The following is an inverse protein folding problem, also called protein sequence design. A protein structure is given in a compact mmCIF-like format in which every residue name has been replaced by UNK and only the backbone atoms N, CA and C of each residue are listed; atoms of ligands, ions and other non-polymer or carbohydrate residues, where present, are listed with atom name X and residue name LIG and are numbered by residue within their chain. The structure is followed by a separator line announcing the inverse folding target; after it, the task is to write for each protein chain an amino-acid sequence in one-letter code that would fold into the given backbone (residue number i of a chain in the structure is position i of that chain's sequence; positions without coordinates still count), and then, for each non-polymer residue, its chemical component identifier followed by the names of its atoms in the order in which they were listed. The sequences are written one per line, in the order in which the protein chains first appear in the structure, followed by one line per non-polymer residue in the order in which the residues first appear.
data_IF_562127320546
#
_entry.id   IF_562127320546
#
_cell.length_a   1.000
_cell.length_b   1.000
_cell.length_c   1.000
_cell.angle_alpha   90.00
_cell.angle_beta   90.00
_cell.angle_gamma   90.00
#
_symmetry.space_group_name_H-M   'P 1'
#
loop_
_entity.id
_entity.type
_entity.pdbx_description
1 polymer ?
#
# COMPACT_ATOMS: atom_id res chain seq x y z
N UNK A 1 37.81 -22.63 6.76
CA UNK A 1 36.98 -22.45 5.37
C UNK A 1 35.51 -22.89 6.25
N UNK A 2 35.27 -22.88 7.39
CA UNK A 2 33.80 -23.23 8.29
C UNK A 2 32.82 -22.20 8.77
N UNK A 3 33.70 -21.13 8.34
CA UNK A 3 33.19 -20.01 9.62
C UNK A 3 32.54 -18.86 7.81
N UNK A 4 32.46 -19.06 7.16
CA UNK A 4 31.77 -18.54 5.75
C UNK A 4 30.57 -19.03 5.35
N UNK A 5 30.14 -20.25 5.93
CA UNK A 5 29.34 -21.09 5.47
C UNK A 5 28.10 -20.35 6.35
N UNK A 6 28.51 -20.16 8.41
CA UNK A 6 27.06 -19.65 8.67
C UNK A 6 26.76 -18.53 8.53
N UNK A 7 27.74 -17.45 8.00
CA UNK A 7 27.31 -15.98 7.64
C UNK A 7 26.43 -15.91 6.44
N UNK A 8 26.56 -16.82 5.66
CA UNK A 8 25.34 -17.33 4.34
C UNK A 8 23.94 -18.05 4.68
N UNK A 9 24.29 -18.72 5.31
CA UNK A 9 22.87 -19.61 5.82
C UNK A 9 21.65 -18.50 7.35
N UNK A 10 22.69 -17.66 7.67
CA UNK A 10 21.71 -17.30 8.69
C UNK A 10 21.28 -15.45 8.41
N UNK A 11 22.24 -15.21 7.03
CA UNK A 11 21.88 -13.63 6.82
C UNK A 11 20.25 -14.07 6.40
N UNK A 12 19.66 -14.75 6.10
CA UNK A 12 18.19 -14.73 5.38
C UNK A 12 17.27 -14.61 6.20
N UNK A 13 17.71 -14.96 7.61
CA UNK A 13 17.20 -14.89 9.16
C UNK A 13 16.86 -13.96 9.54
N UNK A 14 17.58 -12.48 9.37
CA UNK A 14 17.56 -11.76 9.77
C UNK A 14 16.98 -10.96 8.80
N UNK A 15 15.70 -11.55 7.49
CA UNK A 15 15.49 -10.76 6.78
C UNK A 15 14.18 -9.79 7.49
N UNK A 16 14.40 -8.88 7.66
CA UNK A 16 13.53 -7.55 8.62
C UNK A 16 12.10 -7.65 7.95
N UNK A 17 11.91 -7.23 9.57
CA UNK A 17 10.20 -6.84 9.76
C UNK A 17 10.08 -5.27 9.03
N UNK A 18 10.08 -5.24 7.52
CA UNK A 18 10.66 -4.12 6.79
C UNK A 18 9.36 -4.21 6.39
N UNK A 19 8.61 -3.08 5.63
CA UNK A 19 8.13 -2.41 4.30
C UNK A 19 8.05 -3.38 3.43
N UNK A 20 7.80 -3.99 2.56
CA UNK A 20 7.96 -4.76 1.20
C UNK A 20 7.00 -4.54 0.48
N UNK A 21 7.44 -3.76 -0.82
CA UNK A 21 6.42 -3.53 -2.19
C UNK A 21 7.40 -3.85 -3.37
N UNK A 22 6.20 -4.71 -4.19
CA UNK A 22 6.59 -5.31 -5.75
C UNK A 22 5.64 -4.13 -6.70
N UNK A 23 5.91 -3.92 -7.75
CA UNK A 23 5.30 -3.86 -9.18
C UNK A 23 4.97 -5.13 -9.07
N UNK A 24 3.92 -5.70 -9.06
CA UNK A 24 3.31 -6.94 -9.38
C UNK A 24 2.59 -6.95 -10.63
N UNK A 25 2.93 -5.66 -12.00
CA UNK A 25 1.89 -5.33 -12.66
C UNK A 25 2.27 -6.24 -14.20
N UNK A 26 1.47 -6.74 -15.32
CA UNK A 26 2.18 -6.89 -16.65
C UNK A 26 2.94 -6.51 -17.37
N UNK A 27 3.81 -7.21 -17.92
CA UNK A 27 4.86 -6.28 -18.97
C UNK A 27 4.69 -5.28 -19.84
N UNK A 28 3.43 -5.02 -20.06
CA UNK A 28 2.61 -3.75 -21.30
C UNK A 28 1.72 -3.14 -20.54
N UNK A 29 2.07 -2.83 -19.11
CA UNK A 29 1.29 -2.23 -18.37
C UNK A 29 1.56 -0.72 -18.55
N UNK A 30 1.11 0.64 -18.36
CA UNK A 30 0.56 1.64 -18.38
C UNK A 30 1.45 2.52 -17.23
N UNK A 31 1.27 2.26 -15.72
CA UNK A 31 2.07 2.84 -14.72
C UNK A 31 3.09 1.64 -14.05
N UNK A 32 3.88 2.38 -14.14
CA UNK A 32 5.42 1.54 -13.25
C UNK A 32 6.12 1.86 -12.31
N UNK A 33 6.09 1.37 -11.14
CA UNK A 33 6.89 1.50 -10.30
C UNK A 33 7.81 1.33 -9.86
N UNK A 34 8.85 3.26 -10.13
CA UNK A 34 10.39 2.43 -10.35
C UNK A 34 10.93 2.44 -8.60
N UNK A 35 10.63 3.16 -7.96
CA UNK A 35 10.41 3.22 -6.09
C UNK A 35 9.37 3.49 -5.52
N UNK A 36 9.39 2.81 -4.20
CA UNK A 36 8.77 2.88 -2.91
C UNK A 36 9.62 2.57 -1.74
N UNK A 37 10.01 3.62 -1.27
CA UNK A 37 10.50 3.10 -0.28
C UNK A 37 10.07 4.27 1.47
N UNK A 38 9.76 3.21 2.47
CA UNK A 38 9.17 3.48 3.41
C UNK A 38 10.83 3.73 4.17
N UNK A 39 10.49 5.31 4.86
CA UNK A 39 11.35 5.83 6.16
C UNK A 39 11.43 4.72 7.15
N UNK A 40 10.48 3.94 7.52
CA UNK A 40 10.58 3.45 9.02
C UNK A 40 9.74 2.00 8.12
N UNK A 41 10.74 0.89 8.81
CA UNK A 41 10.08 -0.41 8.82
C UNK A 41 9.19 -1.25 9.04
N UNK A 42 8.58 -0.48 10.11
CA UNK A 42 7.19 -0.73 10.32
C UNK A 42 6.06 0.68 10.66
N UNK A 43 4.60 0.03 9.75
CA UNK A 43 4.01 1.34 9.99
C UNK A 43 3.06 1.38 11.01
N UNK A 44 3.45 2.24 12.05
CA UNK A 44 2.74 2.36 13.23
C UNK A 44 1.64 3.36 13.15
N UNK A 45 0.53 3.18 13.52
CA UNK A 45 -0.75 3.54 13.59
C UNK A 45 -1.15 4.85 14.83
N UNK A 46 -0.48 5.57 15.51
CA UNK A 46 -0.67 5.98 16.78
C UNK A 46 -0.72 7.60 16.55
N UNK A 47 -1.10 8.41 15.81
CA UNK A 47 -2.08 9.38 15.31
C UNK A 47 -0.43 10.27 15.74
N UNK A 48 0.60 10.33 16.04
CA UNK A 48 1.65 10.67 16.24
C UNK A 48 2.51 10.67 15.11
N UNK A 49 2.90 10.14 14.44
CA UNK A 49 4.13 9.76 13.74
C UNK A 49 3.26 9.49 12.29
N UNK A 50 3.76 9.97 11.02
CA UNK A 50 3.06 10.06 10.05
C UNK A 50 4.09 8.78 9.19
N UNK A 51 2.95 8.48 8.33
CA UNK A 51 3.63 7.50 6.92
C UNK A 51 4.70 8.14 6.25
N UNK A 52 5.77 8.07 6.31
CA UNK A 52 7.17 8.50 5.59
C UNK A 52 7.29 7.72 4.30
N UNK A 53 7.41 8.06 3.14
CA UNK A 53 7.69 7.20 1.86
C UNK A 53 8.55 8.41 0.52
N UNK A 54 9.46 7.92 0.12
CA UNK A 54 10.01 8.12 -1.17
C UNK A 54 9.26 7.22 -2.09
N UNK A 55 8.02 8.07 -3.30
CA UNK A 55 8.06 7.42 -4.17
C UNK A 55 8.19 7.72 -5.86
N UNK A 56 8.44 6.85 -6.32
CA UNK A 56 9.04 7.19 -7.89
C UNK A 56 7.97 6.26 -9.02
N UNK A 57 7.24 6.58 -9.97
CA UNK A 57 6.72 6.42 -10.64
C UNK A 57 6.18 6.77 -12.23
N UNK A 58 6.09 6.01 -13.03
CA UNK A 58 5.66 6.94 -14.21
C UNK A 58 4.23 6.20 -14.88
N UNK A 59 3.73 7.15 -15.72
CA UNK A 59 2.48 7.09 -16.48
C UNK A 59 2.78 6.60 -17.78
N UNK A 60 2.94 5.66 -18.87
CA UNK A 60 3.12 5.24 -19.89
C UNK A 60 2.03 5.65 -20.80
N UNK A 61 0.67 5.72 -20.47
CA UNK A 61 -0.23 5.90 -21.10
C UNK A 61 -1.11 6.73 -20.13
N UNK A 62 -1.93 8.12 -20.75
CA UNK A 62 -2.45 8.98 -20.23
C UNK A 62 -3.82 8.19 -19.39
N UNK A 63 -3.95 8.13 -18.03
CA UNK A 63 -5.08 8.14 -17.21
C UNK A 63 -6.01 8.92 -17.12
N UNK A 64 -7.44 8.17 -17.68
CA UNK A 64 -8.87 8.86 -18.35
C UNK A 64 -9.70 8.66 -16.98
N UNK A 65 -10.99 9.37 -17.16
CA UNK A 65 -11.73 9.08 -16.10
C UNK A 65 -12.83 7.50 -16.52
N UNK A 66 -12.22 6.93 -17.06
CA UNK A 66 -12.78 5.07 -17.36
C UNK A 66 -11.82 4.16 -16.39
N UNK A 67 -10.53 4.42 -16.09
CA UNK A 67 -10.03 3.59 -15.19
C UNK A 67 -10.44 3.00 -13.86
N UNK A 68 -10.88 2.08 -13.88
CA UNK A 68 -11.41 0.95 -12.68
C UNK A 68 -10.18 0.51 -11.74
N UNK A 69 -9.82 1.10 -10.79
CA UNK A 69 -9.43 0.52 -9.05
C UNK A 69 -9.88 -0.96 -8.85
N UNK A 70 -9.03 -1.75 -8.22
CA UNK A 70 -9.43 -2.96 -7.75
C UNK A 70 -8.11 -3.49 -6.12
N UNK A 71 -8.52 -2.38 -5.19
CA UNK A 71 -8.05 -3.09 -3.94
C UNK A 71 -8.35 -4.67 -3.40
N UNK A 72 -7.23 -5.30 -2.74
CA UNK A 72 -7.14 -6.30 -2.14
C UNK A 72 -6.58 -5.79 -0.78
N UNK A 73 -6.95 -5.83 0.31
CA UNK A 73 -6.76 -6.13 1.82
C UNK A 73 -6.77 -7.51 2.13
N UNK A 74 -5.64 -8.09 2.48
CA UNK A 74 -5.35 -9.56 3.16
C UNK A 74 -4.62 -9.18 4.79
N UNK A 75 -5.05 -10.02 5.57
CA UNK A 75 -4.45 -10.11 6.82
C UNK A 75 -4.12 -11.51 7.06
N UNK A 76 -2.42 -11.64 7.42
CA UNK A 76 -1.74 -13.18 7.76
C UNK A 76 -1.89 -13.31 9.13
N UNK A 77 -1.95 -14.91 9.42
CA UNK A 77 -1.94 -15.22 10.63
C UNK A 77 -0.73 -16.60 10.66
N UNK A 78 -0.75 -16.84 11.71
CA UNK A 78 0.49 -18.01 11.99
C UNK A 78 -0.78 -19.09 13.18
N UNK A 79 -1.44 -19.64 13.01
CA UNK A 79 -1.82 -20.83 13.63
C UNK A 79 -1.21 -21.90 13.72
N UNK A 80 -0.68 -22.88 14.74
CA UNK A 80 -0.20 -23.77 14.83
C UNK A 80 1.35 -23.90 13.84
N UNK A 81 2.01 -22.68 13.41
CA UNK A 81 2.90 -22.99 12.38
C UNK A 81 2.46 -22.41 11.23
N UNK A 82 1.26 -22.71 11.32
CA UNK A 82 0.75 -22.98 9.82
C UNK A 82 0.07 -21.31 9.15
N UNK A 83 0.91 -20.82 8.02
CA UNK A 83 0.44 -19.50 7.56
C UNK A 83 -0.78 -19.55 6.67
N UNK A 84 -1.75 -18.98 7.37
CA UNK A 84 -3.01 -18.13 6.21
C UNK A 84 -3.22 -17.05 6.29
N UNK A 85 -3.86 -16.45 5.11
CA UNK A 85 -4.69 -15.14 5.17
C UNK A 85 -6.17 -15.49 5.08
N UNK A 86 -6.65 -14.07 5.83
CA UNK A 86 -7.83 -13.90 5.60
C UNK A 86 -8.12 -12.54 4.88
N UNK A 87 -9.02 -12.05 3.57
CA UNK A 87 -9.34 -11.11 2.51
C UNK A 87 -10.40 -10.52 3.22
N UNK A 88 -9.97 -9.21 3.51
CA UNK A 88 -10.70 -8.50 4.06
C UNK A 88 -12.02 -7.57 3.43
N UNK A 89 -13.10 -7.82 3.74
CA UNK A 89 -14.24 -7.65 2.97
C UNK A 89 -13.97 -5.93 2.93
N UNK A 90 -14.92 -6.07 1.61
CA UNK A 90 -15.05 -4.14 1.24
C UNK A 90 -16.26 -3.78 2.44
N UNK A 91 -15.98 -2.97 3.05
CA UNK A 91 -17.32 -2.09 3.99
C UNK A 91 -16.90 -0.72 3.77
N UNK A 92 -18.14 -0.03 3.50
CA UNK A 92 -17.98 1.61 3.57
C UNK A 92 -16.24 2.06 2.47
N UNK A 93 -16.48 1.39 1.79
CA UNK A 93 -15.33 1.87 1.01
C UNK A 93 -13.68 1.32 1.46
N UNK A 94 -13.42 0.52 2.55
CA UNK A 94 -12.66 0.15 3.17
C UNK A 94 -12.51 -1.61 3.19
N UNK A 95 -11.33 -1.45 2.80
CA UNK A 95 -10.51 -3.33 2.97
C UNK A 95 -10.76 -3.43 1.25
N UNK A 96 -11.12 -4.87 0.88
CA UNK A 96 -10.66 -5.24 -0.70
C UNK A 96 -12.25 -4.42 -1.48
N UNK A 97 -12.21 -3.61 -1.90
CA UNK A 97 -13.10 -2.82 -2.57
C UNK A 97 -12.33 -2.23 -4.28
N UNK A 98 -13.70 -2.84 -5.11
CA UNK A 98 -12.84 -2.65 -6.28
C UNK A 98 -14.56 -1.31 -7.08
N UNK A 99 -13.83 -0.43 -7.74
CA UNK A 99 -14.43 0.62 -8.69
C UNK A 99 -13.81 1.55 -9.52
N UNK A 100 -14.71 2.68 -10.02
CA UNK A 100 -14.01 3.33 -10.45
C UNK A 100 -12.86 3.71 -9.69
N UNK A 101 -11.81 4.72 -10.55
CA UNK A 101 -10.27 5.17 -10.29
C UNK A 101 -11.08 6.20 -9.17
N UNK A 102 -11.51 7.03 -9.85
CA UNK A 102 -12.04 8.44 -9.95
C UNK A 102 -12.73 8.74 -8.86
N UNK A 103 -13.83 7.75 -8.53
CA UNK A 103 -14.49 7.45 -7.24
C UNK A 103 -13.95 7.47 -5.87
N UNK A 104 -12.26 6.49 -5.58
CA UNK A 104 -11.79 6.51 -4.63
C UNK A 104 -10.82 7.67 -4.54
N UNK A 105 -10.30 8.52 -5.52
CA UNK A 105 -9.74 9.72 -5.45
C UNK A 105 -10.40 10.33 -4.72
N UNK A 106 -12.00 10.92 -4.97
CA UNK A 106 -12.58 11.51 -4.70
C UNK A 106 -13.50 11.18 -2.54
N UNK A 107 -13.39 9.75 -2.97
CA UNK A 107 -14.14 9.27 -1.39
C UNK A 107 -13.01 9.69 -0.78
N UNK A 108 -11.72 9.21 -0.84
CA UNK A 108 -10.31 9.59 -0.05
C UNK A 108 -9.50 10.66 -0.78
N UNK A 109 -10.15 12.28 -0.66
CA UNK A 109 -9.83 13.36 -1.28
C UNK A 109 -8.48 13.54 -0.26
N UNK A 110 -8.93 13.75 1.13
CA UNK A 110 -7.50 14.11 1.79
C UNK A 110 -6.41 13.78 1.84
N UNK A 111 -6.37 12.35 1.58
CA UNK A 111 -5.00 10.85 1.09
C UNK A 111 -4.38 11.69 -0.45
N UNK A 112 -6.01 11.80 -1.13
CA UNK A 112 -5.03 11.83 -2.67
C UNK A 112 -4.57 13.50 -3.07
N UNK A 113 -5.08 13.77 -1.81
CA UNK A 113 -4.71 15.74 -1.87
C UNK A 113 -3.42 16.20 -1.72
N UNK A 114 -2.98 15.11 -0.19
CA UNK A 114 -2.13 15.37 0.26
C UNK A 114 -0.84 14.69 -0.65
N UNK A 115 -0.99 13.79 -1.54
CA UNK A 115 0.09 12.73 -2.25
C UNK A 115 -0.03 14.07 -3.52
N UNK A 116 -0.90 14.43 -4.18
CA UNK A 116 -0.98 15.31 -5.02
C UNK A 116 -0.18 16.51 -5.29
N UNK A 117 -0.18 17.09 -4.16
CA UNK A 117 0.38 18.28 -3.62
C UNK A 117 1.85 18.08 -3.31
N UNK A 118 1.97 16.89 -2.90
CA UNK A 118 4.11 16.69 -2.39
C UNK A 118 4.57 16.28 -3.62
N UNK A 119 3.46 15.45 -4.90
CA UNK A 119 4.38 15.14 -6.28
C UNK A 119 4.35 16.31 -6.90
N UNK A 120 3.55 17.32 -7.02
CA UNK A 120 3.33 18.28 -7.59
C UNK A 120 2.55 18.03 -9.24
N UNK A 121 1.42 17.56 -9.03
CA UNK A 121 0.48 16.59 -9.97
C UNK A 121 -0.72 17.19 -9.90
N UNK A 122 -1.76 17.30 -10.52
CA UNK A 122 -2.97 17.91 -10.67
C UNK A 122 -3.73 17.03 -10.26
N UNK A 123 -4.51 17.48 -8.95
CA UNK A 123 -5.60 17.20 -8.15
C UNK A 123 -6.51 16.42 -8.98
N UNK A 124 -6.43 15.44 -9.46
CA UNK A 124 -7.36 14.97 -10.64
C UNK A 124 -7.61 13.74 -10.76
N UNK A 125 -8.20 13.16 -11.52
CA UNK A 125 -8.58 11.59 -11.68
C UNK A 125 -7.83 11.49 -13.47
N UNK A 126 -7.66 12.18 -13.80
CA UNK A 126 -7.33 12.16 -15.18
C UNK A 126 -5.41 12.19 -14.71
N UNK A 127 -4.40 11.26 -15.20
CA UNK A 127 -3.39 11.87 -14.78
C UNK A 127 -2.32 11.93 -16.42
N UNK A 128 -1.66 12.65 -16.65
CA UNK A 128 -1.01 12.59 -18.08
C UNK A 128 0.02 11.56 -17.93
N UNK A 129 0.66 11.58 -19.09
CA UNK A 129 1.60 10.59 -19.29
C UNK A 129 3.18 11.26 -18.76
N UNK A 130 3.77 10.64 -18.03
CA UNK A 130 5.28 11.66 -16.94
C UNK A 130 5.72 10.40 -16.17
N UNK A 131 7.32 10.99 -15.89
CA UNK A 131 7.54 10.64 -14.33
C UNK A 131 6.83 11.19 -13.48
N UNK A 132 7.15 10.71 -12.39
CA UNK A 132 6.72 11.65 -11.00
C UNK A 132 7.10 10.96 -10.24
N UNK A 133 8.08 11.77 -8.88
CA UNK A 133 8.55 11.33 -8.09
C UNK A 133 8.64 12.42 -6.95
N UNK A 134 8.54 11.82 -5.53
CA UNK A 134 8.55 13.07 -4.73
C UNK A 134 8.82 12.08 -3.34
N UNK A 135 8.99 12.59 -2.23
CA UNK A 135 8.77 12.12 -0.45
C UNK A 135 7.17 12.28 -0.32
N UNK A 136 6.83 11.16 0.44
CA UNK A 136 4.84 11.64 0.62
C UNK A 136 5.55 11.34 2.23
N UNK A 137 4.66 12.44 3.25
CA UNK A 137 4.13 12.54 4.48
C UNK A 137 2.53 12.58 4.83
N UNK A 138 2.32 11.23 5.06
CA UNK A 138 0.80 11.24 5.43
C UNK A 138 0.37 10.94 6.61
N UNK A 139 -0.36 11.89 7.77
CA UNK A 139 -0.79 11.66 8.71
C UNK A 139 -1.87 10.64 8.94
N UNK A 140 -1.68 9.12 9.42
CA UNK A 140 -3.24 8.54 9.76
C UNK A 140 -3.88 9.32 10.63
N UNK A 141 -5.54 9.66 10.32
CA UNK A 141 -6.65 9.88 11.31
C UNK A 141 -6.31 8.86 11.90
N UNK A 142 -6.23 8.99 13.34
CA UNK A 142 -6.68 7.66 14.30
C UNK A 142 -8.49 7.78 14.70
N UNK A 143 -8.62 8.98 14.74
CA UNK A 143 -10.37 9.07 14.96
C UNK A 143 -11.14 8.05 14.68
N UNK A 144 -11.04 6.68 13.28
CA UNK A 144 -11.52 5.74 12.49
C UNK A 144 -11.39 4.82 13.73
N UNK A 145 -10.10 4.57 14.47
CA UNK A 145 -10.41 3.16 15.28
C UNK A 145 -10.90 3.88 16.80
N UNK A 146 -11.11 4.74 17.10
CA UNK A 146 -11.82 5.38 18.13
C UNK A 146 -13.16 4.59 18.46
N UNK A 147 -13.77 4.34 17.10
CA UNK A 147 -15.25 3.84 16.85
C UNK A 147 -14.72 1.99 17.43
N UNK A 148 -14.04 1.23 17.37
CA UNK A 148 -13.64 0.04 17.45
C UNK A 148 -13.60 -0.30 18.75
N UNK A 149 -14.30 -1.51 19.32
CA UNK A 149 -14.08 -1.51 20.84
C UNK A 149 -12.73 -1.86 20.79
N UNK A 150 -12.10 -1.60 22.12
CA UNK A 150 -10.82 -1.98 22.69
C UNK A 150 -10.34 -3.29 22.72
N UNK A 151 -11.33 -4.50 22.77
CA UNK A 151 -11.01 -5.55 22.63
C UNK A 151 -10.95 -5.85 21.19
N UNK A 152 -11.22 -5.69 19.97
CA UNK A 152 -11.15 -5.82 18.71
C UNK A 152 -9.49 -5.09 18.39
N UNK A 153 -9.54 -3.95 18.65
CA UNK A 153 -8.46 -3.37 18.63
C UNK A 153 -6.97 -3.46 19.14
N UNK A 154 -7.08 -4.67 20.19
CA UNK A 154 -5.65 -5.08 20.25
C UNK A 154 -5.26 -5.89 19.66
N UNK A 155 -6.33 -6.93 19.28
CA UNK A 155 -5.64 -8.11 17.71
C UNK A 155 -6.13 -7.06 16.16
N UNK A 156 -6.40 -5.84 15.90
CA UNK A 156 -6.16 -5.37 14.56
C UNK A 156 -4.37 -5.84 14.32
N UNK A 157 -3.87 -5.21 15.27
CA UNK A 157 -1.60 -5.39 14.96
C UNK A 157 -1.81 -6.96 14.18
N UNK A 158 -0.79 -6.66 13.28
CA UNK A 158 -0.58 -7.59 12.75
C UNK A 158 0.07 -7.75 11.02
N UNK A 159 0.49 -8.84 10.66
CA UNK A 159 1.22 -8.86 9.35
C UNK A 159 -0.30 -8.32 8.07
N UNK A 160 0.09 -7.41 7.29
CA UNK A 160 -0.74 -7.21 6.22
C UNK A 160 -0.25 -7.36 4.82
N UNK A 161 -1.09 -7.53 3.51
CA UNK A 161 -0.55 -6.84 2.42
C UNK A 161 -2.00 -6.43 1.81
N UNK A 162 -1.62 -5.30 0.75
CA UNK A 162 -2.53 -4.39 0.19
C UNK A 162 -2.13 -4.69 -0.75
N UNK A 163 -2.64 -5.23 -2.05
CA UNK A 163 -2.52 -5.10 -3.26
C UNK A 163 -3.51 -4.25 -4.40
N UNK A 164 -3.29 -3.21 -5.21
CA UNK A 164 -4.22 -2.40 -5.57
C UNK A 164 -3.49 -2.89 -7.99
N UNK A 165 -4.59 -2.71 -8.07
CA UNK A 165 -4.75 -3.08 -9.51
C UNK A 165 -5.24 -1.88 -9.72
N UNK A 166 -4.69 -1.59 -11.29
CA UNK A 166 -5.68 -0.36 -12.10
C UNK A 166 -5.78 -0.91 -13.28
N UNK A 167 -7.46 -0.67 -14.19
CA UNK A 167 -7.41 -1.62 -15.39
C UNK A 167 -7.95 -0.13 -16.33
N UNK A 168 -8.06 -0.42 -17.31
CA UNK A 168 -8.29 0.44 -18.60
C UNK A 168 -9.09 -0.72 -19.34
N UNK A 169 -10.88 -0.87 -18.91
CA UNK A 169 -11.73 -1.99 -19.57
C UNK A 169 -11.56 -2.88 -19.16
N UNK A 170 -11.12 -3.99 -19.43
CA UNK A 170 -10.05 -5.35 -19.62
C UNK A 170 -8.80 -5.65 -19.21
N UNK A 171 -7.92 -4.67 -19.73
CA UNK A 171 -6.29 -4.21 -19.43
C UNK A 171 -5.58 -4.09 -18.48
N UNK A 172 -5.10 -4.52 -17.50
CA UNK A 172 -3.97 -4.04 -16.94
C UNK A 172 -3.26 -3.29 -16.94
N UNK A 173 -3.88 -1.52 -16.02
CA UNK A 173 -2.67 -0.66 -16.48
C UNK A 173 -1.85 -0.53 -15.63
N UNK A 174 -1.40 -1.16 -14.20
CA UNK A 174 -0.77 -1.51 -13.46
C UNK A 174 -0.88 -1.73 -12.08
N UNK A 175 -0.03 -2.36 -11.19
CA UNK A 175 -0.12 -3.54 -10.23
C UNK A 175 0.54 -2.55 -9.01
N UNK A 176 0.49 -2.74 -7.66
CA UNK A 176 1.05 -2.12 -6.85
C UNK A 176 0.53 -3.18 -5.44
N UNK A 177 1.83 -3.96 -5.24
CA UNK A 177 1.62 -5.07 -3.88
C UNK A 177 2.74 -4.41 -2.98
N UNK A 178 2.12 -4.00 -1.61
CA UNK A 178 2.41 -3.32 -0.11
C UNK A 178 2.34 -4.73 0.72
N UNK A 179 3.19 -4.86 1.21
CA UNK A 179 3.34 -5.67 2.40
C UNK A 179 3.94 -5.34 3.90
N UNK A 180 3.23 -5.10 5.23
CA UNK A 180 3.84 -4.53 6.26
C UNK A 180 3.42 -5.06 7.37
N UNK A 181 4.18 -5.30 8.62
CA UNK A 181 3.48 -5.81 9.87
C UNK A 181 3.18 -3.97 10.38
N UNK A 182 1.77 -3.59 10.50
CA UNK A 182 1.15 -3.01 10.93
C UNK A 182 0.70 -2.63 12.82
N UNK A 183 1.41 -2.10 12.86
CA UNK A 183 1.29 -1.98 14.57
C UNK A 183 0.14 -0.39 15.03
N UNK A 184 -0.90 -0.65 15.56
CA UNK A 184 -1.86 0.20 15.57
C UNK A 184 -2.45 -0.02 17.39
N UNK A 185 -1.67 1.72 17.69
CA UNK A 185 -1.68 1.88 19.03
C UNK A 185 -2.49 2.98 19.30
N UNK A 186 -3.91 2.79 18.84
CA UNK A 186 -5.27 3.77 19.14
C UNK A 186 -5.22 4.56 20.33
#
# INVERSE_FOLDING_TARGET
MILNLFVYCLLPALISCAVNWEDCGQADRSLVFHKINFKSDAIVIDGHKPIEAEVDFSVLDPFDYEVTMSAELRRYFSILGIKSSVKIPCINDAGSCSGPFCYFVQSYSNLARSFADQLHVPFDCAIEKGRYKGNITYPIPTNVFNKIPTVISNNLSGKYELVIRWYFGDQEAGCLAIGSALQINP
#
